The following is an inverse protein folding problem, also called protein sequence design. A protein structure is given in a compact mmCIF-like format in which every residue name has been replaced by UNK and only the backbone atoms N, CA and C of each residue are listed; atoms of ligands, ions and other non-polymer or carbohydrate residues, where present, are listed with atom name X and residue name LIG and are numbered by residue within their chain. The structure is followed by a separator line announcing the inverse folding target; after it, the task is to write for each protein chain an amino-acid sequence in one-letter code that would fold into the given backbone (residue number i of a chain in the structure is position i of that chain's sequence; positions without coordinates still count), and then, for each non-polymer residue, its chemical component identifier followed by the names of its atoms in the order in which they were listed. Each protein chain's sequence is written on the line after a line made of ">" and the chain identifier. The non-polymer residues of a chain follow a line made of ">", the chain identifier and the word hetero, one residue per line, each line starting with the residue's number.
data_IF_977541951377
#
_entry.id   IF_977541951377
#
_cell.length_a   1.000
_cell.length_b   1.000
_cell.length_c   1.000
_cell.angle_alpha   90.00
_cell.angle_beta   90.00
_cell.angle_gamma   90.00
#
_symmetry.space_group_name_H-M   'P 1'
#
loop_
_entity.id
_entity.type
_entity.pdbx_description
1 polymer ?
#
# COMPACT_ATOMS: atom_id res chain seq x y z
N UNK A 1 2.00 -15.40 47.23
CA UNK A 1 2.97 -16.19 47.34
C UNK A 1 3.56 -15.59 45.73
N UNK A 2 5.22 -14.73 46.08
CA UNK A 2 5.58 -14.24 44.77
C UNK A 2 6.56 -15.16 44.45
N UNK A 3 6.34 -15.88 42.88
CA UNK A 3 6.98 -17.20 42.43
C UNK A 3 8.58 -16.37 42.18
N UNK A 4 9.15 -17.71 42.40
CA UNK A 4 10.89 -17.48 42.66
C UNK A 4 11.63 -17.45 41.26
N UNK A 5 11.94 -16.05 41.03
CA UNK A 5 13.28 -15.88 39.81
C UNK A 5 13.63 -16.87 39.26
N UNK A 6 13.97 -17.92 39.63
CA UNK A 6 14.58 -19.14 39.12
C UNK A 6 14.00 -19.98 38.46
N UNK A 7 12.57 -19.70 38.68
CA UNK A 7 11.76 -21.09 37.82
C UNK A 7 11.08 -20.70 36.57
N UNK A 8 11.09 -19.41 36.73
CA UNK A 8 9.84 -17.98 35.33
C UNK A 8 10.67 -18.62 34.03
N UNK A 9 12.09 -18.63 34.40
CA UNK A 9 12.88 -18.65 32.88
C UNK A 9 12.78 -20.39 32.15
N UNK A 10 12.69 -21.28 33.12
CA UNK A 10 12.94 -22.73 32.18
C UNK A 10 11.22 -23.07 31.77
N UNK A 11 10.11 -22.29 32.91
CA UNK A 11 9.15 -22.18 32.20
C UNK A 11 8.56 -21.33 30.92
N UNK A 12 9.45 -20.23 30.69
CA UNK A 12 8.91 -19.75 29.47
C UNK A 12 9.32 -19.89 28.01
N UNK A 13 10.54 -20.73 28.54
CA UNK A 13 11.56 -21.44 27.35
C UNK A 13 10.43 -22.86 26.67
N UNK A 14 10.05 -23.87 27.80
CA UNK A 14 8.84 -24.79 27.48
C UNK A 14 7.79 -24.18 27.07
N UNK A 15 7.16 -23.11 27.29
CA UNK A 15 5.78 -22.26 27.26
C UNK A 15 6.29 -21.93 25.10
N UNK A 16 7.54 -21.29 25.18
CA UNK A 16 7.69 -21.11 23.48
C UNK A 16 8.37 -22.02 23.01
N UNK A 17 8.67 -22.91 23.55
CA UNK A 17 9.00 -24.69 22.27
C UNK A 17 7.61 -25.41 22.00
N UNK A 18 6.84 -24.71 22.86
CA UNK A 18 5.32 -25.45 22.82
C UNK A 18 4.54 -25.20 21.73
N UNK A 19 4.50 -23.65 22.06
CA UNK A 19 3.87 -23.12 20.81
C UNK A 19 4.63 -22.89 19.79
N UNK A 20 5.85 -22.87 19.25
CA UNK A 20 6.47 -23.01 17.79
C UNK A 20 5.76 -24.61 16.75
N UNK A 21 6.02 -25.27 17.86
CA UNK A 21 5.33 -26.32 17.46
C UNK A 21 4.35 -26.71 17.26
N UNK A 22 3.00 -25.86 18.20
CA UNK A 22 1.63 -25.83 17.24
C UNK A 22 1.75 -24.92 16.57
N UNK A 23 2.43 -23.89 16.08
CA UNK A 23 2.12 -23.10 14.81
C UNK A 23 2.52 -24.14 13.74
N UNK A 24 3.25 -24.68 13.58
CA UNK A 24 3.92 -25.53 12.64
C UNK A 24 2.99 -26.37 12.03
N UNK A 25 2.07 -27.19 13.11
CA UNK A 25 1.39 -27.99 13.00
C UNK A 25 -0.33 -27.64 12.57
N UNK A 26 -0.61 -26.40 12.52
CA UNK A 26 -1.57 -25.61 12.09
C UNK A 26 -1.17 -24.91 10.60
N UNK A 27 0.33 -25.13 10.20
CA UNK A 27 -0.10 -24.50 8.58
C UNK A 27 0.08 -25.74 7.76
N UNK A 28 0.69 -27.02 8.64
CA UNK A 28 0.46 -28.19 7.44
C UNK A 28 -0.41 -28.67 6.54
N UNK A 29 -1.61 -28.50 7.30
CA UNK A 29 -2.61 -28.70 6.45
C UNK A 29 -3.59 -28.15 5.12
N UNK A 30 -3.10 -26.81 5.30
CA UNK A 30 -3.35 -25.62 4.34
C UNK A 30 -2.45 -26.19 2.84
N UNK A 31 -1.33 -26.66 2.74
CA UNK A 31 -0.62 -27.15 1.47
C UNK A 31 -0.75 -28.42 1.25
N UNK A 32 -1.99 -28.75 1.24
CA UNK A 32 -2.13 -30.02 0.71
C UNK A 32 -3.55 -30.36 0.12
N UNK A 33 -4.37 -29.39 0.36
CA UNK A 33 -5.86 -29.10 -0.47
C UNK A 33 -5.90 -28.22 -1.12
N UNK A 34 -4.19 -27.73 -1.92
CA UNK A 34 -4.25 -26.57 -3.03
C UNK A 34 -3.61 -27.45 -4.27
N UNK A 35 -3.15 -28.46 -4.05
CA UNK A 35 -2.49 -29.49 -5.17
C UNK A 35 -3.31 -30.66 -5.58
N UNK A 36 -4.49 -30.55 -5.72
CA UNK A 36 -5.28 -31.95 -6.56
C UNK A 36 -6.31 -31.29 -7.20
N UNK A 37 -5.84 -30.02 -8.37
CA UNK A 37 -6.79 -30.40 -9.72
C UNK A 37 -5.69 -30.13 -10.89
N UNK A 38 -5.17 -31.41 -11.22
CA UNK A 38 -5.09 -31.59 -12.66
C UNK A 38 -6.33 -31.87 -13.35
N UNK A 39 -6.61 -31.15 -14.41
CA UNK A 39 -7.04 -31.13 -15.85
C UNK A 39 -6.43 -30.51 -16.81
N UNK A 40 -5.57 -31.67 -17.42
CA UNK A 40 -5.10 -31.33 -18.59
C UNK A 40 -6.43 -30.53 -19.92
N UNK A 41 -6.20 -29.95 -20.48
CA UNK A 41 -6.83 -29.50 -21.49
C UNK A 41 -6.27 -27.91 -21.70
N UNK A 42 -4.96 -28.12 -22.94
CA UNK A 42 -4.29 -26.94 -23.85
C UNK A 42 -5.53 -26.47 -25.19
N UNK A 43 -6.13 -25.83 -24.65
CA UNK A 43 -6.87 -24.52 -25.39
C UNK A 43 -5.37 -23.62 -25.45
N UNK A 44 -5.21 -23.89 -26.67
CA UNK A 44 -4.39 -22.24 -27.70
C UNK A 44 -5.74 -21.25 -27.66
N UNK A 45 -6.21 -20.76 -26.47
CA UNK A 45 -7.04 -20.11 -26.31
C UNK A 45 -6.48 -18.20 -26.03
N UNK A 46 -6.26 -17.23 -27.16
CA UNK A 46 -6.05 -16.15 -26.97
C UNK A 46 -6.65 -15.50 -25.80
N UNK A 47 -5.26 -15.32 -24.60
CA UNK A 47 -6.14 -14.78 -23.53
C UNK A 47 -6.62 -13.05 -23.95
N UNK A 48 -8.10 -13.36 -23.68
CA UNK A 48 -8.83 -11.75 -24.02
C UNK A 48 -8.43 -11.47 -22.43
N UNK A 49 -7.54 -10.25 -22.78
CA UNK A 49 -7.47 -9.71 -21.15
C UNK A 49 -8.70 -8.88 -20.31
N UNK A 50 -8.88 -9.39 -19.61
CA UNK A 50 -10.04 -9.56 -18.84
C UNK A 50 -10.34 -7.93 -18.67
N UNK A 51 -11.30 -7.61 -19.05
CA UNK A 51 -11.82 -6.21 -19.62
C UNK A 51 -11.48 -5.81 -18.24
N UNK A 52 -11.23 -4.08 -18.62
CA UNK A 52 -11.13 -3.47 -17.05
C UNK A 52 -12.10 -3.29 -16.34
N UNK A 53 -12.51 -3.12 -15.51
CA UNK A 53 -13.76 -2.58 -14.67
C UNK A 53 -13.27 -1.59 -13.77
N UNK A 54 -14.82 -0.40 -13.61
CA UNK A 54 -14.32 0.71 -12.46
C UNK A 54 -13.41 0.18 -11.56
N UNK A 55 -14.21 -0.60 -10.14
CA UNK A 55 -13.79 -1.35 -9.40
C UNK A 55 -11.84 -1.70 -9.52
N UNK A 56 -12.30 -3.07 -10.24
CA UNK A 56 -10.12 -2.58 -10.67
C UNK A 56 -9.51 -1.60 -10.98
N UNK A 57 -9.69 -0.17 -11.48
CA UNK A 57 -9.07 0.52 -12.12
C UNK A 57 -8.63 1.99 -10.73
N UNK A 58 -10.23 2.24 -10.26
CA UNK A 58 -10.23 2.58 -8.80
C UNK A 58 -9.31 2.24 -7.88
N UNK A 59 -9.26 0.52 -7.34
CA UNK A 59 -8.54 -0.37 -6.43
C UNK A 59 -7.28 -0.54 -6.89
N UNK A 60 -6.91 -0.05 -8.17
CA UNK A 60 -5.47 0.10 -8.47
C UNK A 60 -4.86 1.17 -7.94
N UNK A 61 -5.56 2.22 -8.88
CA UNK A 61 -5.18 3.46 -8.11
C UNK A 61 -5.13 3.67 -7.28
N UNK A 62 -6.06 4.11 -5.75
CA UNK A 62 -6.39 3.75 -4.70
C UNK A 62 -4.80 2.75 -3.45
N UNK A 63 -4.42 2.06 -4.03
CA UNK A 63 -3.39 1.20 -4.11
C UNK A 63 -2.21 1.64 -4.17
N UNK A 64 -1.80 2.01 -4.86
CA UNK A 64 -0.78 3.35 -5.65
C UNK A 64 -0.44 4.33 -4.58
N UNK A 65 -2.09 4.91 -4.43
CA UNK A 65 -1.62 5.97 -3.55
C UNK A 65 -1.76 6.19 -2.22
N UNK A 66 -1.91 4.94 -1.82
CA UNK A 66 -1.82 4.43 -0.32
C UNK A 66 -0.40 4.20 -0.28
N UNK A 67 0.75 3.63 -0.82
CA UNK A 67 1.98 2.84 -0.94
C UNK A 67 2.70 4.16 -1.45
N UNK A 68 2.44 5.06 -1.38
CA UNK A 68 3.24 6.71 -2.06
C UNK A 68 2.94 7.07 -1.14
N UNK A 69 2.14 7.74 -0.56
CA UNK A 69 1.66 8.41 0.52
C UNK A 69 2.04 7.45 2.34
N UNK A 70 1.84 6.53 2.34
CA UNK A 70 2.25 5.63 3.42
C UNK A 70 4.06 5.63 3.62
N UNK A 71 4.58 5.54 2.55
CA UNK A 71 6.07 5.23 2.78
C UNK A 71 6.78 6.61 2.67
N UNK A 72 6.48 7.79 2.63
CA UNK A 72 6.85 9.03 2.82
C UNK A 72 7.62 9.27 4.24
N UNK A 73 7.00 8.60 5.56
CA UNK A 73 6.88 8.73 6.84
C UNK A 73 8.15 7.51 7.32
N UNK A 74 8.54 6.94 6.32
CA UNK A 74 9.99 5.66 6.49
C UNK A 74 10.41 6.60 6.07
N UNK A 75 11.51 7.50 5.66
CA UNK A 75 12.34 8.07 4.73
C UNK A 75 13.20 8.43 6.33
N UNK A 76 14.28 7.96 6.54
CA UNK A 76 14.90 8.39 7.47
C UNK A 76 16.42 9.07 7.04
N UNK A 77 16.87 9.11 6.03
CA UNK A 77 17.83 9.55 5.64
C UNK A 77 17.89 9.82 3.72
N UNK A 78 19.70 10.00 3.26
CA UNK A 78 19.34 10.41 1.66
C UNK A 78 19.34 8.89 1.13
N UNK A 79 20.05 7.76 1.15
CA UNK A 79 19.59 6.29 0.94
C UNK A 79 17.63 5.91 0.53
N UNK A 80 17.21 6.23 1.58
CA UNK A 80 15.58 6.06 1.65
C UNK A 80 14.73 7.01 0.98
N UNK A 81 15.25 8.35 0.92
CA UNK A 81 15.22 9.24 0.09
C UNK A 81 14.81 9.14 -1.21
N UNK A 82 16.33 8.72 -1.67
CA UNK A 82 16.97 8.69 -3.21
C UNK A 82 16.10 7.19 -3.47
N UNK A 83 15.72 6.35 -2.96
CA UNK A 83 15.12 5.07 -3.30
C UNK A 83 13.57 5.35 -2.84
N UNK A 84 12.66 6.19 -2.25
CA UNK A 84 11.35 7.09 -2.45
C UNK A 84 11.04 7.56 -3.67
N UNK A 85 12.29 8.49 -4.16
CA UNK A 85 11.80 9.53 -5.28
C UNK A 85 11.92 8.82 -6.45
N UNK A 86 13.12 7.38 -6.43
CA UNK A 86 12.64 6.13 -7.72
C UNK A 86 11.57 5.97 -7.87
N UNK A 87 10.59 5.60 -6.80
CA UNK A 87 9.86 4.82 -6.88
C UNK A 87 8.69 5.63 -7.49
N UNK A 88 8.51 6.78 -7.09
CA UNK A 88 7.22 7.95 -6.82
C UNK A 88 7.54 8.14 -8.35
N UNK A 89 8.85 8.08 -9.29
CA UNK A 89 9.23 8.39 -10.55
C UNK A 89 8.22 7.35 -11.56
N UNK A 90 8.35 6.38 -11.08
CA UNK A 90 7.95 5.22 -11.83
C UNK A 90 6.20 5.12 -11.74
N UNK A 91 6.18 5.84 -10.56
CA UNK A 91 4.58 5.59 -10.54
C UNK A 91 3.90 7.07 -11.54
N UNK A 92 4.36 7.51 -11.74
CA UNK A 92 3.28 8.95 -12.92
C UNK A 92 3.10 8.18 -13.86
N UNK A 93 3.94 7.15 -14.93
CA UNK A 93 3.51 6.98 -16.37
C UNK A 93 2.65 5.77 -15.93
N UNK A 94 2.62 4.58 -14.47
CA UNK A 94 1.52 3.71 -14.47
C UNK A 94 -0.03 4.49 -13.85
N UNK A 95 -0.22 5.41 -13.14
CA UNK A 95 -0.88 6.50 -12.77
C UNK A 95 -1.59 6.98 -14.45
N UNK A 96 -0.47 7.84 -15.31
CA UNK A 96 -1.36 7.85 -16.05
C UNK A 96 -2.43 6.85 -17.19
N UNK A 97 -1.77 6.05 -17.29
CA UNK A 97 -1.81 4.24 -17.95
C UNK A 97 -3.46 4.23 -17.26
N UNK A 98 -3.74 4.09 -15.57
CA UNK A 98 -4.85 4.20 -15.16
C UNK A 98 -6.15 5.13 -15.61
N UNK A 99 -5.31 6.21 -15.92
CA UNK A 99 -6.61 7.29 -15.72
C UNK A 99 -6.55 7.24 -17.46
N UNK A 100 -6.04 6.39 -18.66
CA UNK A 100 -6.80 6.27 -19.94
C UNK A 100 -7.21 4.81 -19.65
N UNK A 101 -7.17 3.94 -18.51
CA UNK A 101 -7.80 2.94 -18.84
C UNK A 101 -9.27 3.57 -18.01
N UNK A 102 -9.44 4.24 -17.31
CA UNK A 102 -11.00 4.79 -16.62
C UNK A 102 -11.28 5.73 -18.11
N UNK A 103 -10.64 6.06 -18.88
CA UNK A 103 -11.15 6.96 -19.94
C UNK A 103 -11.83 6.24 -20.98
N UNK A 104 -11.36 5.13 -21.31
CA UNK A 104 -12.32 4.02 -21.96
C UNK A 104 -13.26 3.18 -21.19
N UNK A 105 -13.58 3.64 -20.02
CA UNK A 105 -14.52 2.63 -19.73
C UNK A 105 -15.73 3.77 -19.90
N UNK A 106 -17.06 3.26 -19.89
CA UNK A 106 -18.18 4.07 -19.84
C UNK A 106 -18.25 5.04 -18.49
N UNK A 107 -19.36 5.79 -18.71
CA UNK A 107 -19.55 6.78 -17.25
C UNK A 107 -19.99 6.02 -15.96
N UNK A 108 -18.92 5.90 -14.90
CA UNK A 108 -19.61 4.53 -13.65
C UNK A 108 -20.94 5.04 -13.16
N UNK A 109 -22.05 4.00 -13.04
CA UNK A 109 -22.70 3.90 -11.96
C UNK A 109 -22.66 4.53 -10.71
N UNK A 110 -23.64 4.72 -10.47
CA UNK A 110 -23.91 5.71 -9.06
C UNK A 110 -23.17 4.24 -7.94
N UNK A 111 -23.23 2.92 -8.46
CA UNK A 111 -22.56 2.22 -7.06
C UNK A 111 -21.41 2.22 -7.07
N UNK A 112 -21.02 2.26 -8.68
CA UNK A 112 -19.85 1.85 -8.86
C UNK A 112 -19.14 3.59 -7.80
N UNK A 113 -19.75 4.81 -8.10
CA UNK A 113 -19.07 5.87 -8.03
C UNK A 113 -19.03 5.62 -6.06
N UNK A 114 -19.74 5.06 -5.66
CA UNK A 114 -20.44 5.09 -3.78
C UNK A 114 -19.21 4.03 -3.15
N UNK A 115 -19.08 2.82 -4.24
CA UNK A 115 -17.75 1.79 -3.80
C UNK A 115 -16.49 3.02 -3.90
N UNK A 116 -16.35 3.32 -4.83
CA UNK A 116 -14.86 4.24 -4.82
C UNK A 116 -14.43 5.13 -3.76
N UNK A 117 -16.03 6.11 -3.26
CA UNK A 117 -15.70 6.97 -2.23
C UNK A 117 -15.61 6.38 -0.94
N UNK A 118 -16.09 5.03 -0.62
CA UNK A 118 -16.28 4.60 0.41
C UNK A 118 -14.63 3.99 0.53
N UNK A 119 -13.72 3.32 -0.63
CA UNK A 119 -12.69 2.66 -0.74
C UNK A 119 -11.52 4.23 -0.19
N UNK A 120 -11.87 5.42 -0.98
CA UNK A 120 -11.12 5.84 -0.88
C UNK A 120 -11.30 6.55 0.71
N UNK A 121 -12.29 6.82 1.25
CA UNK A 121 -12.49 7.29 2.90
C UNK A 121 -11.07 6.27 3.45
N UNK A 122 -11.60 4.97 3.32
CA UNK A 122 -10.63 3.68 4.00
C UNK A 122 -9.08 4.08 3.76
N UNK A 123 -8.81 4.35 2.26
CA UNK A 123 -7.30 4.72 2.55
C UNK A 123 -6.89 5.99 2.75
N UNK A 124 -7.66 6.95 2.86
CA UNK A 124 -7.29 8.04 3.72
C UNK A 124 -7.22 8.02 4.49
N UNK A 125 -8.13 7.40 5.55
CA UNK A 125 -8.26 7.06 6.66
C UNK A 125 -6.87 6.10 7.25
N UNK A 126 -6.06 5.50 6.36
CA UNK A 126 -5.11 4.24 6.93
C UNK A 126 -3.94 5.23 6.37
N UNK A 127 -4.02 6.07 5.59
CA UNK A 127 -2.48 6.77 5.26
C UNK A 127 -2.18 7.73 6.57
N UNK A 128 -3.75 8.91 7.11
CA UNK A 128 -3.62 9.62 8.10
C UNK A 128 -3.42 8.81 9.22
N UNK A 129 -3.32 7.76 9.63
CA UNK A 129 -3.39 7.12 10.57
C UNK A 129 -1.79 6.87 10.37
N UNK A 130 -0.94 6.55 9.51
CA UNK A 130 0.27 6.08 9.55
C UNK A 130 0.89 7.51 9.53
N UNK A 131 0.43 8.75 8.44
CA UNK A 131 1.20 10.07 8.69
C UNK A 131 1.25 10.11 10.40
N UNK A 132 0.58 9.99 11.15
CA UNK A 132 0.06 10.29 12.98
C UNK A 132 1.27 9.55 13.29
N UNK A 133 1.35 8.60 13.43
CA UNK A 133 2.56 7.12 13.37
C UNK A 133 3.88 7.91 13.81
N UNK A 134 3.93 8.07 12.20
CA UNK A 134 5.57 8.35 11.46
C UNK A 134 6.02 9.52 12.63
N UNK A 135 4.79 11.25 12.38
CA UNK A 135 5.06 12.20 13.20
C UNK A 135 5.72 11.65 14.54
N UNK A 136 4.94 11.18 15.23
CA UNK A 136 5.14 10.74 16.42
C UNK A 136 6.45 10.09 16.92
N UNK A 137 6.85 9.33 16.09
CA UNK A 137 8.85 8.65 15.94
C UNK A 137 8.85 9.46 15.88
N UNK A 138 9.08 10.67 14.72
CA UNK A 138 10.58 11.60 13.87
C UNK A 138 10.40 12.45 15.22
N UNK A 139 9.43 12.94 16.44
CA UNK A 139 9.19 13.44 17.21
C UNK A 139 10.24 13.22 17.84
N UNK A 140 10.47 11.77 18.28
CA UNK A 140 11.08 11.27 19.49
C UNK A 140 12.54 10.79 18.82
N UNK A 141 12.92 10.94 17.47
CA UNK A 141 14.02 10.83 16.45
C UNK A 141 14.61 11.95 16.44
N UNK A 142 16.22 12.34 16.51
CA UNK A 142 17.07 13.23 16.18
C UNK A 142 17.44 12.75 14.50
N UNK A 143 16.96 13.58 14.02
CA UNK A 143 17.60 13.66 12.01
C UNK A 143 18.65 14.20 11.43
N UNK A 144 19.37 13.12 11.17
CA UNK A 144 20.79 14.24 10.94
C UNK A 144 20.67 15.26 9.74
N UNK A 145 21.56 16.25 9.46
CA UNK A 145 21.50 17.05 8.61
C UNK A 145 21.13 17.08 7.39
N UNK A 146 21.95 16.23 6.62
CA UNK A 146 21.83 15.17 5.68
C UNK A 146 20.49 14.48 5.41
N UNK A 147 19.66 14.21 6.38
CA UNK A 147 18.48 13.05 5.90
C UNK A 147 17.55 14.40 6.15
N UNK A 148 17.50 15.48 6.62
CA UNK A 148 16.72 16.63 6.77
C UNK A 148 16.85 17.40 5.26
N UNK A 149 17.94 17.39 4.77
CA UNK A 149 17.86 17.91 3.43
C UNK A 149 17.52 17.00 2.27
N UNK A 150 17.97 15.96 3.05
CA UNK A 150 17.39 14.56 1.95
C UNK A 150 15.33 14.65 1.79
N UNK A 151 15.15 14.51 3.16
CA UNK A 151 13.50 14.78 3.34
C UNK A 151 12.93 16.30 2.62
N UNK A 152 13.77 17.17 2.77
CA UNK A 152 13.01 18.25 2.49
C UNK A 152 13.07 18.36 0.58
N UNK A 153 14.08 17.27 -0.11
CA UNK A 153 14.33 17.52 -1.58
C UNK A 153 13.14 16.55 -2.15
N UNK A 154 12.81 15.48 -1.34
CA UNK A 154 11.65 14.15 -1.33
C UNK A 154 10.30 15.32 -1.23
N UNK A 155 10.18 16.32 -0.17
CA UNK A 155 8.90 16.43 -0.08
C UNK A 155 8.44 17.67 -1.25
N UNK A 156 9.56 18.34 -1.82
CA UNK A 156 9.95 19.58 -2.65
C UNK A 156 9.02 18.79 -4.25
N UNK A 157 9.99 17.74 -4.18
CA UNK A 157 9.46 17.02 -5.78
C UNK A 157 7.99 16.48 -5.43
N UNK A 158 7.54 16.35 -4.53
CA UNK A 158 6.46 15.39 -4.09
C UNK A 158 5.23 16.49 -4.06
N UNK A 159 5.56 17.65 -3.70
CA UNK A 159 4.52 18.68 -3.88
C UNK A 159 4.63 19.53 -4.87
N UNK A 160 5.56 20.25 -5.54
CA UNK A 160 5.99 21.26 -5.82
C UNK A 160 6.67 20.85 -7.39
N UNK A 161 7.22 19.52 -7.70
CA UNK A 161 8.21 19.19 -8.64
C UNK A 161 7.39 18.43 -9.74
N UNK A 162 7.64 17.93 -10.59
CA UNK A 162 6.52 17.50 -11.99
C UNK A 162 5.84 16.14 -11.40
N UNK A 163 6.22 15.26 -10.22
CA UNK A 163 5.30 14.28 -10.10
C UNK A 163 4.32 15.17 -9.24
N UNK A 164 4.68 15.70 -8.36
CA UNK A 164 3.22 16.73 -7.46
C UNK A 164 2.17 17.41 -8.29
N UNK A 165 2.86 18.31 -10.05
CA UNK A 165 1.81 18.74 -10.63
C UNK A 165 1.24 17.33 -11.45
N UNK A 166 1.66 16.29 -12.06
CA UNK A 166 0.65 15.06 -12.44
C UNK A 166 0.05 14.57 -11.10
N UNK A 167 0.29 14.47 -10.69
CA UNK A 167 -0.56 14.02 -8.96
C UNK A 167 -1.79 14.61 -8.90
N UNK A 168 -1.45 16.07 -8.86
CA UNK A 168 -2.80 16.57 -8.67
C UNK A 168 -3.57 16.50 -9.95
N UNK A 169 -3.58 17.01 -11.35
CA UNK A 169 -4.37 17.01 -12.20
C UNK A 169 -4.76 15.11 -12.74
N UNK A 170 -3.95 14.37 -11.89
CA UNK A 170 -4.91 12.78 -12.02
C UNK A 170 -5.71 12.84 -10.68
N UNK A 171 -5.41 13.03 -9.71
CA UNK A 171 -6.52 13.35 -8.85
C UNK A 171 -7.74 13.84 -9.12
N UNK A 172 -7.21 15.16 -9.35
CA UNK A 172 -8.62 15.64 -9.87
C UNK A 172 -9.49 15.43 -10.77
N UNK A 173 -9.14 14.57 -11.72
CA UNK A 173 -10.05 14.04 -12.48
C UNK A 173 -9.84 12.45 -11.79
N UNK A 174 -9.38 11.83 -11.11
CA UNK A 174 -10.25 10.54 -10.44
C UNK A 174 -11.49 11.05 -9.51
N UNK A 175 -11.19 12.28 -8.97
CA UNK A 175 -12.36 12.68 -8.17
C UNK A 175 -13.35 13.44 -9.02
N UNK A 176 -13.37 13.92 -10.56
CA UNK A 176 -14.22 13.85 -11.39
C UNK A 176 -15.21 12.78 -11.56
N UNK A 177 -14.51 11.74 -11.71
CA UNK A 177 -14.89 10.62 -12.26
C UNK A 177 -16.08 9.78 -11.64
N UNK A 178 -15.34 9.65 -9.68
CA UNK A 178 -16.01 9.14 -9.40
C UNK A 178 -16.40 9.86 -8.19
N UNK A 179 -16.64 11.08 -7.83
CA UNK A 179 -17.27 12.09 -7.42
C UNK A 179 -16.60 11.66 -5.66
N UNK A 180 -15.29 11.81 -5.83
CA UNK A 180 -14.56 12.03 -4.91
C UNK A 180 -14.41 13.14 -3.78
N UNK A 181 -14.53 13.38 -2.57
CA UNK A 181 -14.07 14.03 -1.65
C UNK A 181 -12.58 15.09 -1.49
N UNK A 182 -11.77 15.92 -2.42
CA UNK A 182 -11.13 16.70 -2.10
C UNK A 182 -11.00 16.93 -0.72
N UNK A 183 -9.85 16.63 0.14
CA UNK A 183 -9.87 17.18 1.52
C UNK A 183 -8.34 18.19 1.77
#
# INVERSE_FOLDING_TARGET
>A
MPLDSEEVIPYCQRVMKSLKTLMVCLILPFALVACDQKTDEEEVGGGEAAADTHEKVYSEYFGMMEEALSSMGSIEGKETADAFLAKIYLMVPQLLEIMNRVKALPEPSDEEKKSAQLLHAKVMSRIKLKQNLDRQLAETRELTPEAKVAIAAVSASFWSGDFGVNMKVISQQMDAFYGLKSY
#
